data_IF_430210352661
#
_entry.id   IF_430210352661
#
_cell.length_a   1.000
_cell.length_b   1.000
_cell.length_c   1.000
_cell.angle_alpha   90.00
_cell.angle_beta   90.00
_cell.angle_gamma   90.00
#
_symmetry.space_group_name_H-M   'P 1'
#
loop_
_entity.id
_entity.type
_entity.pdbx_description
1 polymer ?
#
# COMPACT_ATOMS: atom_id res chain seq x y z
N UNK A 1 -2.38 26.61 29.53
CA UNK A 1 -3.69 25.69 29.43
C UNK A 1 -2.77 24.38 28.49
N UNK A 2 -1.93 23.43 28.81
CA UNK A 2 -1.55 22.75 27.86
C UNK A 2 -1.45 21.19 28.42
N UNK A 3 -2.04 20.96 30.29
CA UNK A 3 -2.03 19.68 30.33
C UNK A 3 -3.46 18.79 30.57
N UNK A 4 -4.13 19.68 29.93
CA UNK A 4 -5.27 18.62 29.30
C UNK A 4 -5.62 16.93 29.08
N UNK A 5 -4.68 17.31 27.65
CA UNK A 5 -4.12 16.10 27.14
C UNK A 5 -3.88 15.22 27.56
N UNK A 6 -2.20 15.37 28.95
CA UNK A 6 -1.46 14.50 29.85
C UNK A 6 -2.67 13.60 30.67
N UNK A 7 -3.50 14.19 31.45
CA UNK A 7 -4.91 14.07 32.47
C UNK A 7 -5.38 13.20 31.42
N UNK A 8 -5.80 13.38 30.84
CA UNK A 8 -6.34 12.35 29.70
C UNK A 8 -5.79 10.60 29.94
N UNK A 9 -4.97 10.84 28.93
CA UNK A 9 -3.65 10.18 28.77
C UNK A 9 -3.17 9.33 30.36
N UNK A 10 -2.97 9.95 31.16
CA UNK A 10 -2.53 9.22 31.91
C UNK A 10 -3.78 8.66 33.11
N UNK A 11 -4.88 8.89 32.68
CA UNK A 11 -6.39 7.94 33.24
C UNK A 11 -6.07 7.25 32.29
N UNK A 12 -6.25 7.10 30.76
CA UNK A 12 -6.73 5.89 29.82
C UNK A 12 -5.51 4.70 30.53
N UNK A 13 -4.37 5.24 31.01
CA UNK A 13 -3.32 4.14 31.04
C UNK A 13 -3.89 3.24 32.49
N UNK A 14 -3.93 4.12 33.26
CA UNK A 14 -4.34 3.74 34.45
C UNK A 14 -6.03 2.85 34.99
N UNK A 15 -6.76 2.53 33.66
CA UNK A 15 -7.49 1.98 33.58
C UNK A 15 -7.39 0.67 33.07
N UNK A 16 -6.15 0.25 32.71
CA UNK A 16 -5.56 -1.22 32.28
C UNK A 16 -5.01 -1.71 33.84
N UNK A 17 -5.65 -3.01 33.89
CA UNK A 17 -5.48 -3.70 35.14
C UNK A 17 -3.77 -4.54 34.42
N UNK A 18 -4.00 -5.40 33.51
CA UNK A 18 -2.96 -6.78 33.68
C UNK A 18 -2.62 -6.19 32.21
N UNK A 19 -3.14 -5.52 31.01
CA UNK A 19 -1.93 -5.58 29.75
C UNK A 19 -2.55 -3.82 28.95
N UNK A 20 -2.09 -3.42 28.47
CA UNK A 20 -2.09 -2.14 27.90
C UNK A 20 -1.53 -2.39 26.77
N UNK A 21 -2.26 -2.09 25.82
CA UNK A 21 -2.10 -1.92 24.31
C UNK A 21 -2.23 -0.58 24.03
N UNK A 22 -1.73 0.13 23.15
CA UNK A 22 -0.83 1.08 22.68
C UNK A 22 -0.93 0.99 21.09
N UNK A 23 -1.88 1.41 20.11
CA UNK A 23 -1.62 1.43 18.90
C UNK A 23 -2.05 2.81 18.18
N UNK A 24 -1.08 3.31 16.86
CA UNK A 24 -1.14 4.26 15.90
C UNK A 24 -1.24 3.72 14.30
N UNK A 25 -1.81 4.60 13.40
CA UNK A 25 -2.08 4.42 12.15
C UNK A 25 -1.25 5.61 11.57
N UNK A 26 0.11 5.36 10.84
CA UNK A 26 0.76 6.64 9.98
C UNK A 26 -0.19 6.89 8.80
N UNK A 27 -1.31 6.51 8.03
CA UNK A 27 -2.05 7.41 7.38
C UNK A 27 -4.03 6.82 7.58
N UNK A 28 -4.60 8.11 7.90
CA UNK A 28 -6.06 7.75 8.27
C UNK A 28 -6.62 8.70 6.98
N UNK A 29 -7.83 7.97 7.16
CA UNK A 29 -8.69 8.58 5.96
C UNK A 29 -9.22 9.67 7.10
N UNK A 30 -9.60 11.17 6.95
CA UNK A 30 -9.94 11.68 7.62
C UNK A 30 -11.01 13.06 6.37
N UNK A 31 -12.18 13.48 6.56
CA UNK A 31 -12.59 13.98 6.22
C UNK A 31 -12.71 14.20 4.09
N UNK A 32 -12.83 13.07 4.24
CA UNK A 32 -12.26 11.73 2.49
C UNK A 32 -11.04 12.10 2.01
N UNK A 33 -10.30 13.00 2.69
CA UNK A 33 -8.41 13.24 2.41
C UNK A 33 -7.75 12.05 3.34
N UNK A 34 -6.66 11.44 2.49
CA UNK A 34 -5.33 10.64 3.40
C UNK A 34 -4.66 11.74 3.92
N UNK A 35 -4.69 11.61 5.05
CA UNK A 35 -4.14 12.12 5.67
C UNK A 35 -2.22 11.67 6.46
N UNK A 36 -1.34 12.02 6.46
CA UNK A 36 -0.47 11.42 7.37
C UNK A 36 -0.46 11.88 8.73
N UNK A 37 -0.66 10.75 9.57
CA UNK A 37 -0.62 11.21 11.28
C UNK A 37 1.03 10.50 11.79
N UNK A 38 1.15 11.53 12.08
CA UNK A 38 2.33 11.80 13.35
C UNK A 38 1.95 11.16 14.38
N UNK A 39 3.04 9.85 15.12
CA UNK A 39 2.98 9.34 16.25
C UNK A 39 2.56 10.49 17.30
N UNK A 40 1.53 10.01 18.29
CA UNK A 40 1.21 10.83 19.73
C UNK A 40 2.71 11.66 20.35
N UNK A 41 2.83 12.31 20.71
CA UNK A 41 4.52 12.53 22.16
C UNK A 41 3.91 11.90 23.18
N UNK A 42 3.05 11.26 23.59
CA UNK A 42 2.65 10.48 24.63
C UNK A 42 3.73 8.86 24.14
N UNK A 43 3.67 8.69 23.18
CA UNK A 43 4.56 7.23 22.91
C UNK A 43 5.88 7.19 22.91
N UNK A 44 6.52 8.69 22.84
CA UNK A 44 8.00 9.04 23.26
C UNK A 44 8.45 9.32 24.84
N UNK A 45 7.98 9.99 25.09
CA UNK A 45 7.59 9.99 26.61
C UNK A 45 7.53 8.57 27.73
N UNK A 46 7.17 7.87 27.08
CA UNK A 46 6.78 6.68 27.83
C UNK A 46 8.66 5.64 27.83
N UNK A 47 8.88 5.01 29.03
CA UNK A 47 10.50 4.76 29.09
C UNK A 47 10.57 3.37 28.40
N UNK A 48 11.44 3.37 27.00
CA UNK A 48 11.11 1.86 25.79
C UNK A 48 11.86 0.58 26.46
N UNK A 49 11.84 0.76 28.18
CA UNK A 49 12.10 -0.41 28.92
C UNK A 49 10.87 -1.25 29.34
N UNK A 50 9.78 -0.10 29.34
CA UNK A 50 8.35 -0.71 29.33
C UNK A 50 7.35 -1.56 28.08
N UNK A 51 8.17 -0.88 26.63
CA UNK A 51 7.53 -0.90 26.06
C UNK A 51 7.99 -2.39 25.02
N UNK A 52 6.99 -3.21 24.81
CA UNK A 52 6.99 -4.60 23.31
C UNK A 52 6.21 -3.66 22.61
N UNK A 53 7.31 -3.93 21.50
CA UNK A 53 6.98 -3.66 19.92
C UNK A 53 6.09 -4.70 19.33
N UNK A 54 4.96 -4.57 19.03
CA UNK A 54 4.23 -5.65 17.99
C UNK A 54 4.77 -5.87 16.48
N UNK A 55 5.83 -5.79 16.04
CA UNK A 55 5.50 -5.74 14.60
C UNK A 55 5.34 -6.73 13.63
N UNK A 56 3.94 -6.37 13.14
CA UNK A 56 3.36 -7.11 12.03
C UNK A 56 4.29 -7.45 11.18
N UNK A 57 5.05 -8.89 10.93
CA UNK A 57 5.83 -9.17 10.15
C UNK A 57 4.66 -9.51 8.61
N UNK A 58 4.54 -8.45 8.22
CA UNK A 58 3.84 -8.98 6.84
C UNK A 58 5.19 -9.52 6.01
N UNK A 59 5.02 -11.33 6.07
CA UNK A 59 6.31 -11.94 5.32
C UNK A 59 5.92 -11.54 3.97
N UNK A 60 5.39 -10.76 3.44
CA UNK A 60 6.05 -9.70 2.17
C UNK A 60 7.31 -9.92 1.69
N UNK A 61 8.23 -10.89 1.59
CA UNK A 61 9.55 -11.05 2.07
C UNK A 61 9.39 -11.31 0.50
N UNK A 62 9.39 -10.44 -0.58
CA UNK A 62 9.35 -9.90 -1.98
C UNK A 62 9.59 -8.30 -2.45
N UNK A 63 9.47 -7.76 -1.58
CA UNK A 63 10.07 -6.12 -1.89
C UNK A 63 10.97 -5.39 -1.00
N UNK A 64 12.45 -6.08 -1.44
CA UNK A 64 13.65 -5.35 -1.01
C UNK A 64 14.84 -5.51 -2.44
N UNK A 65 13.31 -4.34 -2.90
CA UNK A 65 14.78 -2.65 -3.82
C UNK A 65 13.67 -2.35 -4.51
N UNK A 66 13.04 -1.30 -3.88
CA UNK A 66 12.45 -0.08 -4.97
C UNK A 66 12.88 1.16 -3.57
N UNK A 67 14.05 1.32 -3.25
CA UNK A 67 14.88 2.69 -2.59
C UNK A 67 15.93 3.02 -3.60
N UNK A 68 15.18 4.29 -4.05
CA UNK A 68 15.69 5.60 -4.71
C UNK A 68 15.71 5.08 -6.71
N UNK A 69 14.79 5.41 -6.78
CA UNK A 69 15.15 6.20 -8.24
C UNK A 69 14.08 6.89 -8.69
N UNK A 70 14.02 8.18 -8.02
CA UNK A 70 13.53 9.29 -8.94
C UNK A 70 14.74 9.79 -10.13
N UNK A 71 14.67 9.02 -11.51
CA UNK A 71 14.88 9.51 -13.02
C UNK A 71 14.00 9.18 -13.83
N UNK A 72 14.06 10.28 -14.26
CA UNK A 72 13.53 10.65 -15.55
C UNK A 72 12.10 9.54 -16.19
N UNK A 73 10.96 9.55 -16.86
CA UNK A 73 10.33 9.13 -17.77
C UNK A 73 11.00 9.03 -19.14
N UNK A 74 11.77 8.19 -19.82
CA UNK A 74 11.29 7.36 -21.09
C UNK A 74 10.27 7.37 -21.68
N UNK A 75 9.96 8.24 -22.77
CA UNK A 75 8.93 8.19 -23.43
C UNK A 75 9.95 6.79 -24.67
N UNK A 76 9.34 5.72 -24.37
CA UNK A 76 10.14 4.49 -25.49
C UNK A 76 9.01 3.61 -25.42
N UNK A 77 8.12 3.67 -26.31
CA UNK A 77 7.89 2.89 -27.59
C UNK A 77 7.81 1.09 -27.62
N UNK A 78 7.07 1.04 -28.11
CA UNK A 78 6.69 -0.99 -28.65
C UNK A 78 7.00 -1.50 -27.55
N UNK A 79 6.47 -1.78 -26.23
CA UNK A 79 6.25 -2.78 -25.61
C UNK A 79 6.07 -4.16 -26.92
N UNK A 80 7.19 -5.11 -26.92
CA UNK A 80 7.18 -6.03 -27.52
C UNK A 80 6.29 -7.32 -26.15
N UNK A 81 5.24 -7.13 -26.94
CA UNK A 81 4.30 -8.21 -25.63
C UNK A 81 3.95 -9.03 -26.35
N UNK A 82 4.00 -10.39 -25.64
CA UNK A 82 4.14 -12.01 -26.18
C UNK A 82 3.30 -12.81 -25.71
N UNK A 83 2.42 -13.85 -26.30
CA UNK A 83 1.63 -14.18 -25.48
C UNK A 83 1.42 -14.86 -24.22
N UNK A 84 0.76 -14.54 -23.20
CA UNK A 84 0.96 -15.34 -22.32
C UNK A 84 1.61 -14.19 -20.88
N UNK A 85 1.92 -13.12 -21.10
CA UNK A 85 2.89 -12.28 -20.43
C UNK A 85 1.49 -11.80 -19.34
N UNK A 86 2.00 -11.36 -18.07
CA UNK A 86 0.93 -10.79 -16.86
C UNK A 86 1.11 -9.24 -17.52
N UNK A 87 -0.09 -8.52 -17.85
CA UNK A 87 -0.41 -6.90 -17.91
C UNK A 87 -0.89 -6.68 -16.48
N UNK A 88 -0.97 -5.26 -16.46
CA UNK A 88 -2.05 -4.56 -15.87
C UNK A 88 -2.60 -3.63 -16.50
N UNK A 89 -3.81 -3.17 -16.06
CA UNK A 89 -4.76 -2.06 -17.02
C UNK A 89 -5.04 -1.17 -15.78
N UNK A 90 -5.27 -0.13 -15.95
CA UNK A 90 -6.04 1.10 -15.09
C UNK A 90 -7.17 0.89 -14.23
N UNK A 91 -8.09 0.13 -15.66
CA UNK A 91 -9.84 -0.15 -14.81
C UNK A 91 -10.15 -1.51 -14.86
N UNK A 92 -9.32 -2.59 -14.99
CA UNK A 92 -9.63 -3.44 -14.95
C UNK A 92 -9.08 -4.64 -14.11
N UNK A 93 -7.00 -3.97 -13.41
CA UNK A 93 -6.31 -4.81 -12.97
C UNK A 93 -5.61 -5.84 -13.63
N UNK A 94 -4.76 -6.67 -12.65
CA UNK A 94 -4.14 -7.79 -13.49
C UNK A 94 -5.09 -9.16 -14.33
N UNK A 95 -4.28 -8.95 -15.45
CA UNK A 95 -4.65 -9.65 -16.73
C UNK A 95 -3.61 -10.51 -17.20
N UNK A 96 -3.89 -11.27 -17.72
CA UNK A 96 -3.18 -12.82 -18.74
C UNK A 96 -3.47 -12.33 -20.00
N UNK A 97 -2.41 -11.77 -20.71
CA UNK A 97 -2.52 -11.56 -22.50
C UNK A 97 -2.81 -13.26 -22.81
N UNK A 98 -4.12 -13.40 -23.37
CA UNK A 98 -4.34 -15.03 -24.22
C UNK A 98 -3.89 -15.07 -25.64
N UNK A 99 -4.04 -13.88 -26.30
CA UNK A 99 -3.80 -13.70 -27.58
C UNK A 99 -3.76 -12.10 -28.06
N UNK A 100 -2.74 -11.99 -29.22
CA UNK A 100 -2.46 -10.90 -29.73
C UNK A 100 -2.90 -11.06 -31.23
N UNK A 101 -3.68 -9.51 -31.63
CA UNK A 101 -4.52 -9.76 -32.74
C UNK A 101 -4.06 -7.98 -32.56
N UNK A 102 -2.55 -8.46 -33.77
CA UNK A 102 -2.27 -6.62 -34.12
C UNK A 102 -2.15 -5.85 -33.36
N UNK A 103 -2.84 -4.70 -33.00
CA UNK A 103 -3.04 -3.71 -32.44
C UNK A 103 -4.22 -4.08 -30.57
N UNK A 104 -4.57 -5.40 -30.77
CA UNK A 104 -5.89 -5.58 -29.92
C UNK A 104 -5.01 -6.38 -29.04
N UNK A 105 -5.49 -6.97 -28.08
CA UNK A 105 -4.66 -7.79 -26.86
C UNK A 105 -6.45 -8.48 -26.28
N UNK A 106 -5.98 -9.75 -26.47
CA UNK A 106 -7.40 -10.46 -25.62
C UNK A 106 -6.97 -10.53 -24.11
N UNK A 107 -7.32 -10.40 -23.27
CA UNK A 107 -6.84 -10.43 -21.83
C UNK A 107 -7.48 -10.84 -21.06
N UNK A 108 -7.26 -12.22 -20.49
CA UNK A 108 -8.11 -12.51 -19.10
C UNK A 108 -8.05 -11.35 -17.57
N UNK A 109 -8.90 -10.99 -17.18
CA UNK A 109 -9.02 -10.40 -15.77
C UNK A 109 -9.07 -10.86 -14.86
N UNK A 110 -8.38 -11.77 -13.81
CA UNK A 110 -8.87 -12.23 -12.84
C UNK A 110 -9.63 -11.61 -11.49
N UNK A 111 -9.72 -10.23 -11.93
CA UNK A 111 -10.85 -9.40 -11.09
C UNK A 111 -12.01 -9.94 -11.54
N UNK A 112 -11.94 -10.03 -13.24
CA UNK A 112 -13.76 -9.66 -13.49
C UNK A 112 -13.96 -11.16 -13.57
N UNK A 113 -13.18 -12.12 -13.61
CA UNK A 113 -12.82 -13.64 -14.52
C UNK A 113 -13.57 -13.48 -15.76
N UNK A 114 -13.20 -12.46 -16.43
CA UNK A 114 -13.81 -11.88 -17.77
C UNK A 114 -12.66 -12.20 -18.86
N UNK A 115 -12.38 -12.09 -20.37
CA UNK A 115 -12.00 -11.83 -21.17
C UNK A 115 -12.42 -10.32 -21.47
N UNK A 116 -11.19 -9.31 -21.92
CA UNK A 116 -11.49 -8.22 -22.53
C UNK A 116 -10.65 -8.16 -23.61
N UNK A 117 -11.00 -7.45 -24.89
CA UNK A 117 -10.16 -6.82 -26.19
C UNK A 117 -10.00 -5.90 -26.15
N UNK A 118 -8.32 -4.99 -25.80
CA UNK A 118 -7.34 -4.14 -25.36
C UNK A 118 -6.94 -3.62 -26.19
N UNK A 119 -6.76 -2.45 -26.56
CA UNK A 119 -5.25 -1.83 -27.69
C UNK A 119 -4.38 -2.17 -26.48
N UNK A 120 -3.18 -2.08 -26.97
CA UNK A 120 -1.85 -2.62 -26.45
C UNK A 120 -1.35 -1.42 -25.86
N UNK A 121 -1.49 0.19 -26.22
CA UNK A 121 -1.76 1.26 -25.42
C UNK A 121 -1.96 1.52 -24.17
N UNK A 122 -3.03 0.85 -23.91
CA UNK A 122 -3.60 0.70 -22.28
C UNK A 122 -3.07 -0.30 -21.55
N UNK A 123 -2.47 -0.59 -22.09
CA UNK A 123 -1.64 -1.77 -20.81
C UNK A 123 -0.49 -2.00 -20.45
N UNK A 124 -0.21 -2.18 -19.21
CA UNK A 124 1.21 -1.90 -18.79
C UNK A 124 1.99 -3.33 -18.60
N UNK A 125 2.77 -3.66 -19.03
CA UNK A 125 3.49 -5.39 -18.83
C UNK A 125 4.45 -4.77 -17.32
N UNK A 126 4.28 -6.28 -16.74
CA UNK A 126 4.63 -6.46 -15.54
C UNK A 126 6.09 -7.39 -16.18
#
# INVERSE_FOLDING_TARGET
MEWFPYILFYVAITRAKDLLFLSYSKNRSYFGKLQRQEPSRFLSEIPKNLIYEIKLQNKSEHSKDIRKEKKNFPRLSSQNLKVGDLVIHKKFGLGKVLKIFGDNLKIYFSNLKETKEIKKDFVKKI
#
